data_IF_194212101089
#
_entry.id   IF_194212101089
#
_cell.length_a   1.000
_cell.length_b   1.000
_cell.length_c   1.000
_cell.angle_alpha   90.00
_cell.angle_beta   90.00
_cell.angle_gamma   90.00
#
_symmetry.space_group_name_H-M   'P 1'
#
loop_
_entity.id
_entity.type
_entity.pdbx_description
1 polymer ?
#
# COMPACT_ATOMS: atom_id res chain seq x y z
N UNK A 1 0.24 -16.92 -19.65
CA UNK A 1 -0.62 -16.29 -19.70
C UNK A 1 -1.24 -16.98 -18.40
N UNK A 2 -1.41 -16.86 -16.96
CA UNK A 2 -1.88 -17.53 -15.97
C UNK A 2 -3.47 -17.45 -16.15
N UNK A 3 -3.72 -16.67 -16.26
CA UNK A 3 -5.26 -15.95 -16.86
C UNK A 3 -6.49 -16.43 -17.46
N UNK A 4 -5.87 -17.63 -18.50
CA UNK A 4 -6.68 -17.29 -19.55
C UNK A 4 -7.30 -16.61 -20.35
N UNK A 5 -6.40 -14.89 -20.63
CA UNK A 5 -6.73 -13.89 -20.90
C UNK A 5 -8.04 -12.99 -20.08
N UNK A 6 -8.18 -13.93 -18.95
CA UNK A 6 -9.28 -12.56 -18.43
C UNK A 6 -8.98 -12.05 -17.26
N UNK A 7 -9.46 -10.71 -17.40
CA UNK A 7 -9.13 -9.73 -16.15
C UNK A 7 -9.03 -10.13 -14.40
N UNK A 8 -7.95 -9.81 -14.39
CA UNK A 8 -7.81 -10.27 -12.35
C UNK A 8 -9.40 -9.31 -12.25
N UNK A 9 -9.48 -10.23 -10.91
CA UNK A 9 -10.75 -9.83 -9.94
C UNK A 9 -9.93 -8.34 -9.14
N UNK A 10 -8.66 -8.36 -8.80
CA UNK A 10 -8.22 -7.40 -7.90
C UNK A 10 -7.06 -7.24 -7.71
N UNK A 11 -6.53 -6.04 -8.25
CA UNK A 11 -4.78 -5.54 -8.08
C UNK A 11 -4.72 -4.99 -6.32
N UNK A 12 -3.60 -5.41 -5.77
CA UNK A 12 -2.62 -5.02 -4.20
C UNK A 12 -1.53 -4.70 -4.92
N UNK A 13 -1.56 -3.75 -3.92
CA UNK A 13 0.30 -3.09 -4.05
C UNK A 13 0.20 -2.20 -2.71
N UNK A 14 1.96 -2.55 -2.04
CA UNK A 14 1.83 -1.11 -1.28
C UNK A 14 2.63 0.33 -1.27
N UNK A 15 1.94 0.97 -0.93
CA UNK A 15 1.56 2.42 -1.16
C UNK A 15 2.64 3.14 -0.38
N UNK A 16 4.04 3.78 -0.35
CA UNK A 16 4.93 5.09 0.05
C UNK A 16 4.43 6.07 -0.77
N UNK A 17 5.23 6.68 -1.84
CA UNK A 17 5.59 7.45 -2.68
C UNK A 17 4.30 6.67 -3.84
N UNK A 18 4.56 5.79 -3.77
CA UNK A 18 3.28 5.08 -4.74
C UNK A 18 3.61 4.13 -6.18
N UNK A 19 4.89 4.81 -6.72
CA UNK A 19 5.40 4.59 -7.95
C UNK A 19 5.32 2.97 -8.13
N UNK A 20 5.52 1.94 -7.32
CA UNK A 20 5.39 0.87 -8.09
C UNK A 20 3.84 0.29 -7.95
N UNK A 21 3.40 0.90 -6.94
CA UNK A 21 1.42 0.36 -7.14
C UNK A 21 0.86 1.42 -8.40
N UNK A 22 1.07 2.33 -8.87
CA UNK A 22 1.56 2.77 -9.77
C UNK A 22 1.57 1.92 -11.44
N UNK A 23 2.60 1.64 -11.46
CA UNK A 23 2.91 0.73 -12.45
C UNK A 23 2.18 -0.55 -12.29
N UNK A 24 1.33 -1.20 -11.79
CA UNK A 24 0.93 -2.25 -11.63
C UNK A 24 -0.91 -1.84 -11.87
N UNK A 25 -1.27 -0.67 -11.26
CA UNK A 25 -2.51 -0.06 -11.34
C UNK A 25 -2.87 0.63 -13.01
N UNK A 26 -1.99 1.20 -13.53
CA UNK A 26 -1.90 1.70 -14.77
C UNK A 26 -2.50 1.01 -16.03
N UNK A 27 -2.00 -0.17 -16.10
CA UNK A 27 -2.48 -0.78 -17.19
C UNK A 27 -3.94 -0.75 -16.97
N UNK A 28 -5.19 -1.31 -15.90
CA UNK A 28 -6.17 -1.38 -15.43
C UNK A 28 -7.08 0.11 -15.22
N UNK A 29 -6.52 0.95 -15.24
CA UNK A 29 -7.13 2.04 -15.02
C UNK A 29 -8.51 2.01 -15.51
N UNK A 30 -8.91 1.62 -16.48
CA UNK A 30 -10.25 1.76 -17.06
C UNK A 30 -10.54 0.59 -17.33
N UNK A 31 -10.72 -0.87 -16.92
CA UNK A 31 -10.89 -1.97 -16.78
C UNK A 31 -11.73 -2.34 -15.13
N UNK A 32 -13.00 -3.28 -15.40
CA UNK A 32 -13.71 -3.39 -14.03
C UNK A 32 -12.73 -4.43 -13.17
N UNK A 33 -11.61 -3.81 -13.01
CA UNK A 33 -10.75 -4.21 -11.71
C UNK A 33 -10.45 -3.72 -10.79
N UNK A 34 -10.81 -4.44 -9.43
CA UNK A 34 -10.62 -3.51 -7.94
C UNK A 34 -9.44 -3.72 -7.95
N UNK A 35 -9.08 -2.51 -7.39
CA UNK A 35 -7.68 -1.79 -7.60
C UNK A 35 -7.60 -1.53 -5.55
N UNK A 36 -6.19 -2.16 -4.98
CA UNK A 36 -6.15 -1.40 -3.91
C UNK A 36 -4.73 -1.36 -3.47
N UNK A 37 -4.65 -0.02 -2.94
CA UNK A 37 -3.17 0.39 -2.25
C UNK A 37 -3.33 0.14 -0.91
N UNK A 38 -2.16 0.00 -0.32
CA UNK A 38 -1.80 -0.39 1.22
C UNK A 38 -0.93 0.49 1.60
N UNK A 39 -1.00 1.39 2.87
CA UNK A 39 -0.47 2.08 3.35
C UNK A 39 0.07 1.93 4.49
N UNK A 40 1.53 1.99 5.08
CA UNK A 40 1.85 1.89 6.43
C UNK A 40 1.20 2.79 7.68
N UNK A 41 0.66 1.76 8.32
CA UNK A 41 -0.15 1.78 9.42
C UNK A 41 0.95 2.32 11.08
N UNK A 42 1.92 1.74 10.68
CA UNK A 42 2.91 1.62 11.91
C UNK A 42 2.50 1.47 13.26
N UNK A 43 2.68 2.09 14.26
CA UNK A 43 1.81 2.01 15.47
C UNK A 43 0.20 2.06 15.23
N UNK A 44 -0.03 2.51 14.57
CA UNK A 44 -1.48 2.81 14.62
C UNK A 44 -2.13 4.03 13.36
N UNK A 45 -3.09 3.55 13.34
CA UNK A 45 -3.36 4.74 12.19
C UNK A 45 -4.04 5.95 12.98
N UNK A 46 -4.21 5.85 14.27
CA UNK A 46 -5.14 6.81 15.36
C UNK A 46 -3.86 7.43 16.26
N UNK A 47 -2.38 7.40 15.96
CA UNK A 47 -1.45 7.33 16.37
C UNK A 47 -0.95 8.43 15.69
N UNK A 48 0.29 9.42 16.19
CA UNK A 48 1.33 10.29 15.53
C UNK A 48 2.35 9.47 14.47
N UNK A 49 2.45 8.12 14.97
CA UNK A 49 3.29 7.20 14.26
C UNK A 49 2.62 6.23 13.55
N UNK A 50 2.53 7.03 12.32
CA UNK A 50 1.84 6.32 10.76
C UNK A 50 2.20 6.79 9.50
N UNK A 51 2.41 6.31 8.88
CA UNK A 51 3.36 6.79 6.82
C UNK A 51 1.81 7.06 6.27
N UNK A 52 0.28 6.52 6.62
CA UNK A 52 -0.94 6.81 5.77
C UNK A 52 -1.59 8.02 5.53
N UNK A 53 -0.54 8.38 4.72
CA UNK A 53 -1.07 9.87 4.00
C UNK A 53 -2.49 10.18 2.89
N UNK A 54 -3.13 8.85 2.61
CA UNK A 54 -3.76 9.05 1.95
C UNK A 54 -5.21 8.91 3.26
N UNK A 55 -5.08 7.72 4.05
CA UNK A 55 -5.84 7.78 5.01
C UNK A 55 -6.31 9.34 6.40
N UNK A 56 -5.02 9.71 6.48
CA UNK A 56 -4.76 10.58 7.21
C UNK A 56 -4.14 12.37 6.70
N UNK A 57 -3.34 12.26 5.45
CA UNK A 57 -3.13 13.50 5.29
C UNK A 57 -4.20 14.20 4.78
N UNK A 58 -3.47 15.39 4.30
CA UNK A 58 -4.50 16.71 3.95
C UNK A 58 -3.46 17.35 2.58
N UNK A 59 -4.74 17.96 2.01
CA UNK A 59 -4.15 18.20 0.41
C UNK A 59 -3.12 19.45 0.83
N UNK A 60 -1.55 19.40 0.35
CA UNK A 60 -0.92 20.50 -0.11
C UNK A 60 0.39 20.60 -0.53
N UNK A 61 1.63 21.46 -0.38
CA UNK A 61 2.39 21.01 -1.82
C UNK A 61 4.07 20.74 -1.06
N UNK A 62 4.46 19.55 -1.79
CA UNK A 62 5.74 19.05 -1.23
C UNK A 62 6.37 19.12 -2.80
N UNK A 63 7.94 19.26 -2.23
CA UNK A 63 8.51 19.02 -3.76
C UNK A 63 8.07 19.42 -4.76
N UNK A 64 7.24 21.06 -4.92
CA UNK A 64 7.05 21.15 -5.78
C UNK A 64 5.36 20.68 -6.87
N UNK A 65 5.06 19.33 -5.96
CA UNK A 65 3.91 18.59 -6.61
C UNK A 65 2.37 19.05 -5.32
N UNK A 66 1.33 19.14 -5.94
CA UNK A 66 0.46 19.11 -5.19
C UNK A 66 -0.49 18.16 -5.11
N UNK A 67 -0.49 17.56 -3.73
CA UNK A 67 -0.65 15.88 -3.52
C UNK A 67 -1.44 16.04 -2.19
N UNK A 68 -1.63 14.68 -1.66
CA UNK A 68 -2.04 14.79 0.04
C UNK A 68 -0.47 14.57 0.50
N UNK A 69 -0.75 15.26 2.12
CA UNK A 69 0.71 15.25 2.99
C UNK A 69 0.22 15.01 3.90
N UNK A 70 1.05 14.49 4.76
CA UNK A 70 1.26 14.12 6.32
C UNK A 70 1.68 15.69 6.86
N UNK A 71 0.86 16.38 7.36
CA UNK A 71 0.83 17.83 7.85
C UNK A 71 0.26 17.86 9.27
N UNK A 72 1.19 18.96 10.46
CA UNK A 72 0.27 19.33 11.65
C UNK A 72 -0.72 20.38 11.26
N UNK A 73 -1.21 20.50 12.20
CA UNK A 73 -2.11 21.34 12.34
C UNK A 73 -1.21 22.89 11.47
N UNK A 74 -0.16 23.51 12.35
CA UNK A 74 0.34 24.73 11.63
C UNK A 74 1.12 24.21 9.71
N UNK A 75 0.39 23.25 9.23
CA UNK A 75 0.55 22.99 7.78
C UNK A 75 2.29 22.36 7.60
N UNK A 76 2.78 22.64 8.94
CA UNK A 76 4.23 21.52 8.79
C UNK A 76 4.09 20.53 8.11
N UNK A 77 5.15 19.91 7.70
CA UNK A 77 5.37 18.08 7.19
C UNK A 77 5.79 17.65 8.41
N UNK A 78 4.49 16.86 8.68
CA UNK A 78 4.99 15.79 9.93
C UNK A 78 6.12 14.51 9.37
N UNK A 79 6.57 14.25 10.50
CA UNK A 79 7.65 13.62 10.46
C UNK A 79 6.44 11.77 10.23
N UNK A 80 6.55 11.04 8.94
CA UNK A 80 6.21 9.63 9.04
C UNK A 80 6.97 9.01 9.79
N UNK A 81 6.44 7.69 9.82
CA UNK A 81 6.60 6.52 10.55
C UNK A 81 6.09 5.09 10.08
N UNK A 82 7.13 4.42 9.72
CA UNK A 82 7.15 2.90 9.69
C UNK A 82 8.02 2.00 9.91
N UNK A 83 8.26 0.90 10.01
CA UNK A 83 9.07 -0.25 10.13
C UNK A 83 9.97 -0.52 8.70
N UNK A 84 9.25 0.07 7.74
CA UNK A 84 9.45 -0.54 6.50
C UNK A 84 10.04 1.15 5.77
N UNK A 85 11.48 1.39 5.64
CA UNK A 85 11.96 2.47 5.00
C UNK A 85 11.54 2.91 3.77
N UNK A 86 10.93 2.02 2.80
CA UNK A 86 10.28 2.55 1.67
C UNK A 86 9.02 2.73 1.76
N UNK A 87 8.39 2.54 3.02
CA UNK A 87 7.17 3.64 3.26
C UNK A 87 6.70 4.20 4.18
N UNK A 88 8.39 4.69 4.47
CA UNK A 88 8.34 6.02 5.58
C UNK A 88 8.38 7.25 4.87
N UNK A 89 7.45 7.55 4.37
CA UNK A 89 7.62 9.04 3.36
C UNK A 89 6.20 9.83 4.03
N UNK A 90 6.46 10.95 4.02
CA UNK A 90 5.08 12.24 4.26
C UNK A 90 4.12 12.17 3.44
N UNK A 91 4.17 12.32 1.95
CA UNK A 91 3.83 12.47 0.94
C UNK A 91 3.24 11.10 -0.23
N UNK A 92 2.74 11.38 -0.79
CA UNK A 92 1.93 10.63 -1.92
C UNK A 92 2.14 11.10 -3.59
N UNK A 93 2.39 10.18 -4.42
CA UNK A 93 1.83 10.72 -6.18
C UNK A 93 0.81 11.93 -6.24
N UNK A 94 0.78 12.22 -6.95
CA UNK A 94 -0.20 13.32 -7.31
C UNK A 94 -1.50 12.67 -7.81
N UNK A 95 -0.96 11.56 -8.75
CA UNK A 95 -1.85 10.21 -9.41
C UNK A 95 -2.65 9.84 -8.44
N UNK A 96 -2.15 9.50 -6.90
CA UNK A 96 -2.92 8.72 -6.17
C UNK A 96 -4.15 9.11 -5.55
N UNK A 97 -3.52 10.75 -5.07
CA UNK A 97 -4.68 11.52 -5.38
C UNK A 97 -5.92 11.68 -5.69
N UNK A 98 -5.73 11.72 -7.02
CA UNK A 98 -7.03 11.90 -8.06
C UNK A 98 -7.70 10.60 -7.88
N UNK A 99 -6.71 9.26 -7.93
CA UNK A 99 -7.60 8.24 -7.97
C UNK A 99 -8.23 8.06 -6.67
N UNK A 100 -7.63 8.48 -5.48
CA UNK A 100 -8.80 8.04 -4.32
C UNK A 100 -10.03 9.25 -4.61
N UNK A 101 -9.38 10.26 -4.65
CA UNK A 101 -10.57 11.28 -4.85
C UNK A 101 -11.85 10.78 -6.14
N UNK A 102 -11.49 10.08 -6.97
CA UNK A 102 -12.17 9.44 -7.95
C UNK A 102 -12.96 8.48 -7.75
N UNK A 103 -12.69 7.61 -6.60
CA UNK A 103 -12.56 6.43 -5.64
C UNK A 103 -12.54 5.20 -6.79
N UNK A 104 -11.50 5.57 -7.92
CA UNK A 104 -10.66 4.20 -8.66
C UNK A 104 -10.32 3.32 -8.11
N UNK A 105 -9.59 3.77 -7.12
CA UNK A 105 -8.74 3.15 -6.34
C UNK A 105 -9.02 3.41 -5.00
N UNK A 106 -9.05 1.66 -4.18
CA UNK A 106 -9.59 2.18 -2.58
C UNK A 106 -7.66 1.87 -1.86
N UNK A 107 -7.98 2.80 -0.64
CA UNK A 107 -6.52 2.67 0.25
C UNK A 107 -7.04 2.05 1.38
N UNK A 108 -6.44 1.63 1.79
CA UNK A 108 -6.25 0.84 2.97
C UNK A 108 -4.85 0.90 3.61
N UNK A 109 -4.85 0.61 4.94
CA UNK A 109 -3.58 0.59 5.47
C UNK A 109 -3.51 -0.87 6.90
N UNK A 110 -1.69 -0.85 6.71
CA UNK A 110 -1.58 -2.31 7.89
C UNK A 110 -0.28 -1.51 8.26
N UNK A 111 -0.82 -2.66 10.05
CA UNK A 111 0.28 -2.10 11.03
C UNK A 111 1.75 -2.89 10.75
N UNK A 112 2.48 -2.20 11.42
CA UNK A 112 3.88 -3.02 11.73
C UNK A 112 3.54 -4.05 12.22
N UNK A 113 3.27 -5.03 12.77
CA UNK A 113 2.62 -5.89 13.31
C UNK A 113 1.82 -6.54 12.38
N UNK A 114 1.43 -6.14 12.03
CA UNK A 114 0.50 -7.03 10.97
C UNK A 114 0.94 -7.43 9.63
N UNK A 115 2.39 -6.25 8.90
CA UNK A 115 3.08 -6.47 8.16
C UNK A 115 4.37 -7.50 8.01
N UNK A 116 4.93 -7.68 9.73
CA UNK A 116 5.46 -8.62 10.38
C UNK A 116 5.08 -10.08 10.46
N UNK A 117 3.89 -10.94 10.83
CA UNK A 117 2.90 -11.44 11.07
C UNK A 117 3.04 -11.90 9.44
N UNK A 118 2.38 -10.78 8.16
CA UNK A 118 1.84 -11.08 6.84
C UNK A 118 3.82 -11.96 6.42
N UNK A 119 4.78 -10.93 7.02
CA UNK A 119 6.18 -11.49 6.21
C UNK A 119 6.19 -12.73 6.07
N UNK A 120 5.80 -13.35 7.87
CA UNK A 120 6.31 -14.77 7.84
C UNK A 120 5.41 -15.72 7.98
N UNK A 121 4.46 -15.22 7.29
CA UNK A 121 3.53 -16.18 6.80
C UNK A 121 3.56 -16.81 5.16
N UNK A 122 3.74 -15.41 4.79
CA UNK A 122 3.99 -15.61 3.73
C UNK A 122 5.70 -16.38 3.19
N UNK A 123 6.41 -15.99 4.03
CA UNK A 123 7.76 -16.87 3.74
C UNK A 123 7.41 -18.81 4.18
N UNK A 124 6.56 -18.97 5.41
CA UNK A 124 5.95 -20.24 5.91
C UNK A 124 5.54 -20.64 4.94
N UNK A 125 4.26 -20.35 3.84
CA UNK A 125 3.19 -20.83 2.94
C UNK A 125 4.25 -21.07 1.89
N UNK A 126 4.74 -19.92 1.32
CA UNK A 126 5.43 -19.88 -0.37
C UNK A 126 6.46 -20.12 -0.39
N UNK A 127 7.37 -19.89 0.72
CA UNK A 127 8.68 -20.15 0.45
C UNK A 127 9.56 -18.71 0.00
N UNK A 128 8.54 -17.66 0.50
CA UNK A 128 8.89 -15.81 -0.46
C UNK A 128 9.37 -15.30 0.54
N UNK A 129 10.41 -14.85 0.59
CA UNK A 129 10.72 -13.94 1.82
C UNK A 129 10.29 -12.49 0.78
N UNK A 130 9.68 -11.64 1.20
CA UNK A 130 8.91 -10.09 0.60
C UNK A 130 9.65 -9.63 1.46
N UNK A 131 10.08 -8.08 0.85
CA UNK A 131 10.14 -7.24 1.55
C UNK A 131 9.35 -6.24 2.58
N UNK A 132 9.71 -5.70 2.99
CA UNK A 132 8.85 -5.11 4.31
C UNK A 132 7.95 -4.39 3.71
N UNK A 133 7.80 -3.28 3.17
CA UNK A 133 7.09 -2.95 2.01
C UNK A 133 6.07 -3.54 1.77
N UNK A 134 6.05 -4.78 0.57
CA UNK A 134 5.20 -5.65 0.30
C UNK A 134 4.55 -6.64 1.17
N UNK A 135 5.41 -6.46 1.87
CA UNK A 135 4.55 -7.29 3.13
C UNK A 135 3.14 -6.61 4.01
N UNK A 136 3.28 -5.22 3.71
CA UNK A 136 2.18 -4.51 3.76
C UNK A 136 1.07 -5.01 3.10
N UNK A 137 0.73 -4.79 1.77
CA UNK A 137 -0.19 -5.44 0.71
C UNK A 137 -0.25 -7.08 1.18
N UNK A 138 0.61 -7.49 1.25
CA UNK A 138 -0.29 -9.13 1.70
C UNK A 138 -0.82 -9.52 3.55
N UNK A 139 -0.44 -8.42 4.22
CA UNK A 139 -1.54 -8.23 5.66
C UNK A 139 -2.70 -7.55 5.23
N UNK A 140 -3.22 -7.19 4.08
CA UNK A 140 -4.53 -6.94 3.54
C UNK A 140 -4.68 -8.27 2.87
N UNK A 141 -4.30 -8.74 1.93
CA UNK A 141 -4.99 -10.11 1.36
C UNK A 141 -4.89 -11.34 2.76
N UNK A 142 -4.28 -11.09 3.88
CA UNK A 142 -4.47 -12.18 4.96
C UNK A 142 -5.60 -11.87 5.90
N UNK A 143 -6.31 -10.54 5.84
CA UNK A 143 -7.17 -10.05 6.34
C UNK A 143 -8.32 -10.07 6.14
N UNK A 144 -9.25 -11.22 6.73
CA UNK A 144 -10.62 -11.96 6.22
C UNK A 144 -11.24 -10.28 6.18
N UNK A 145 -11.15 -9.67 6.91
CA UNK A 145 -12.13 -8.39 7.26
C UNK A 145 -12.43 -7.97 5.51
N UNK A 146 -11.35 -7.75 4.93
CA UNK A 146 -11.38 -6.99 3.17
C UNK A 146 -11.81 -8.44 2.50
N UNK A 147 -13.01 -9.34 3.00
CA UNK A 147 -14.02 -10.13 2.13
C UNK A 147 -13.36 -10.42 1.00
N UNK A 148 -11.88 -10.95 0.34
CA UNK A 148 -11.51 -11.86 -0.49
C UNK A 148 -12.18 -13.19 -0.97
N UNK A 149 -13.26 -13.13 -2.08
CA UNK A 149 -13.76 -14.56 -2.06
C UNK A 149 -13.06 -15.39 -2.43
N UNK A 150 -13.18 -16.74 -2.36
CA UNK A 150 -12.15 -18.12 -2.47
C UNK A 150 -11.91 -17.96 -4.16
N UNK A 151 -12.46 -17.69 -4.75
CA UNK A 151 -12.55 -17.67 -6.04
C UNK A 151 -11.78 -16.80 -6.89
N UNK A 152 -11.72 -15.40 -6.10
CA UNK A 152 -11.19 -14.22 -6.82
C UNK A 152 -9.38 -14.64 -7.06
N UNK A 153 -9.52 -14.29 -8.54
CA UNK A 153 -8.16 -13.69 -8.98
C UNK A 153 -7.53 -12.57 -8.42
N UNK A 154 -6.72 -12.83 -7.52
CA UNK A 154 -5.56 -11.73 -7.20
C UNK A 154 -4.37 -11.41 -7.53
N UNK A 155 -4.01 -10.24 -8.36
CA UNK A 155 -2.70 -9.98 -8.47
C UNK A 155 -1.89 -8.98 -7.22
N UNK A 156 -1.16 -9.84 -6.72
CA UNK A 156 -0.25 -9.14 -5.44
C UNK A 156 0.80 -8.63 -6.10
N UNK A 157 0.98 -7.06 -5.97
CA UNK A 157 2.50 -6.84 -6.54
C UNK A 157 3.52 -6.93 -5.56
N UNK A 158 4.49 -8.03 -5.78
CA UNK A 158 5.91 -8.20 -4.55
C UNK A 158 6.99 -7.35 -5.42
N UNK A 159 6.89 -6.38 -4.81
CA UNK A 159 7.80 -5.23 -5.55
C UNK A 159 9.25 -5.14 -5.09
N UNK A 160 9.62 -5.83 -3.93
CA UNK A 160 10.97 -6.33 -3.80
C UNK A 160 11.16 -7.22 -2.84
N UNK A 161 12.66 -8.08 -2.01
CA UNK A 161 12.94 -8.96 -1.67
C UNK A 161 13.20 -8.65 -0.36
N UNK A 162 12.90 -9.59 0.67
CA UNK A 162 13.21 -9.12 2.60
C UNK A 162 14.58 -9.65 2.94
N UNK A 163 15.28 -10.10 1.98
CA UNK A 163 16.84 -10.59 2.80
C UNK A 163 17.22 -8.97 3.03
N UNK A 164 17.52 -8.22 2.66
CA UNK A 164 17.84 -6.99 3.56
C UNK A 164 17.52 -6.34 4.87
N UNK A 165 16.25 -7.23 5.20
CA UNK A 165 15.04 -7.08 6.61
C UNK A 165 15.38 -8.03 7.41
N UNK A 166 16.60 -9.17 7.19
CA UNK A 166 16.13 -9.83 8.11
C UNK A 166 17.27 -9.60 9.17
N UNK A 167 17.83 -8.69 9.53
CA UNK A 167 18.73 -8.28 10.86
C UNK A 167 17.68 -8.39 11.62
#
# INVERSE_FOLDING_TARGET
DMTNKKLPDRLIACVGGGSNALGLFYPFIDDDVKIVGVEAAGKGIDTNQHAATLTKGEFGVLHGAASMLLQSMDGQIALPYSLSAGLDYPGIGPEHSYLQKTKRVEYSSATDNEALEAFKWLSEKEGIIPALETAHAVAYLKNKNNNIKKNEHVILNLSGRGDKDIN
#
